data_IF_358011903315
#
_entry.id   IF_358011903315
#
_cell.length_a   1.000
_cell.length_b   1.000
_cell.length_c   1.000
_cell.angle_alpha   90.00
_cell.angle_beta   90.00
_cell.angle_gamma   90.00
#
_symmetry.space_group_name_H-M   'P 1'
#
loop_
_entity.id
_entity.type
_entity.pdbx_description
1 polymer ?
#
# COMPACT_ATOMS: atom_id res chain seq x y z
N UNK A 1 3.66 16.97 21.38
CA UNK A 1 3.82 15.72 20.98
C UNK A 1 4.50 15.22 20.18
N UNK A 2 5.49 14.34 20.78
CA UNK A 2 6.64 13.57 19.97
C UNK A 2 5.69 13.17 19.22
N UNK A 3 6.16 13.15 17.57
CA UNK A 3 5.70 12.10 16.45
C UNK A 3 5.69 10.75 16.59
N UNK A 4 5.20 9.68 16.64
CA UNK A 4 5.12 8.58 16.72
C UNK A 4 6.10 8.03 16.19
N UNK A 5 6.93 6.99 16.17
CA UNK A 5 8.07 6.33 15.04
C UNK A 5 7.27 6.17 13.51
N UNK A 6 7.64 6.33 12.70
CA UNK A 6 7.09 5.87 11.67
C UNK A 6 5.84 6.31 10.99
N UNK A 7 5.31 7.35 11.55
CA UNK A 7 3.84 7.96 11.43
C UNK A 7 3.95 8.90 9.99
N UNK A 8 4.93 9.36 9.81
CA UNK A 8 5.28 9.73 7.89
C UNK A 8 4.55 8.91 7.10
N UNK A 9 5.53 8.04 7.85
CA UNK A 9 5.37 6.18 6.44
C UNK A 9 3.47 5.85 6.28
N UNK A 10 3.13 6.09 7.57
CA UNK A 10 1.32 5.51 7.29
C UNK A 10 0.77 6.75 6.80
N UNK A 11 0.99 8.10 7.24
CA UNK A 11 0.35 9.09 6.14
C UNK A 11 0.69 9.38 4.39
N UNK A 12 2.06 8.64 4.35
CA UNK A 12 2.20 9.04 2.78
C UNK A 12 1.72 7.58 2.00
N UNK A 13 1.66 6.33 2.92
CA UNK A 13 0.85 5.22 2.54
C UNK A 13 -0.67 5.51 2.55
N UNK A 14 -1.36 6.20 2.74
CA UNK A 14 -2.41 6.52 2.74
C UNK A 14 -3.06 7.36 1.81
N UNK A 15 -2.14 8.87 1.72
CA UNK A 15 -2.36 9.54 0.28
C UNK A 15 -2.14 8.29 -0.85
N UNK A 16 -1.32 7.26 -0.93
CA UNK A 16 -0.81 6.47 -2.05
C UNK A 16 -2.36 5.80 -2.69
N UNK A 17 -2.48 4.85 -1.01
CA UNK A 17 -3.52 4.47 -1.34
C UNK A 17 -5.16 4.96 -1.82
N UNK A 18 -5.21 6.12 -1.19
CA UNK A 18 -6.66 7.27 -2.21
C UNK A 18 -6.51 7.24 -3.34
N UNK A 19 -4.93 7.59 -3.76
CA UNK A 19 -4.81 8.44 -4.74
C UNK A 19 -4.40 7.15 -6.10
N UNK A 20 -4.62 5.25 -5.72
CA UNK A 20 -4.28 4.73 -6.44
C UNK A 20 -5.73 3.73 -6.65
N UNK A 21 -6.71 4.31 -5.50
CA UNK A 21 -7.56 3.40 -5.30
C UNK A 21 -7.13 1.93 -4.90
N UNK A 22 -6.24 1.89 -4.41
CA UNK A 22 -6.04 0.20 -4.11
C UNK A 22 -6.57 0.10 -2.42
N UNK A 23 -7.42 -0.55 -2.06
CA UNK A 23 -7.96 -1.12 -1.23
C UNK A 23 -7.00 -1.63 0.13
N UNK A 24 -7.06 -1.67 1.06
CA UNK A 24 -6.61 -2.14 2.59
C UNK A 24 -5.96 -3.61 2.62
N UNK A 25 -7.35 -4.45 1.77
CA UNK A 25 -6.76 -6.00 1.90
C UNK A 25 -5.55 -5.93 1.16
N UNK A 26 -5.29 -5.69 -0.28
CA UNK A 26 -4.43 -5.67 -0.93
C UNK A 26 -2.82 -5.19 -0.49
N UNK A 27 -3.31 -4.04 0.31
CA UNK A 27 -1.82 -3.66 0.90
C UNK A 27 -1.42 -4.45 2.13
N UNK A 28 -2.14 -5.15 2.86
CA UNK A 28 -2.13 -5.80 3.70
C UNK A 28 -1.84 -7.23 3.45
N UNK A 29 -1.22 -7.63 2.57
CA UNK A 29 -1.56 -8.85 1.80
C UNK A 29 0.18 -8.56 1.31
N UNK A 30 0.61 -7.74 0.53
CA UNK A 30 1.26 -7.23 -0.22
C UNK A 30 2.36 -7.05 0.90
N UNK A 31 2.47 -6.08 2.01
CA UNK A 31 3.02 -6.09 3.30
C UNK A 31 3.76 -7.36 3.92
N UNK A 32 2.88 -8.18 3.79
CA UNK A 32 2.50 -9.59 4.56
C UNK A 32 2.32 -9.37 5.65
N UNK A 33 1.45 -8.65 6.32
CA UNK A 33 1.01 -8.30 7.54
C UNK A 33 -0.69 -8.59 7.64
N UNK A 34 -1.57 -9.03 8.75
CA UNK A 34 -2.61 -9.50 9.11
C UNK A 34 -3.53 -8.07 8.80
N UNK A 35 -4.57 -8.00 8.00
CA UNK A 35 -5.27 -7.08 7.68
C UNK A 35 -5.70 -6.06 8.69
N UNK A 36 -5.96 -6.40 9.84
CA UNK A 36 -6.25 -5.62 11.47
C UNK A 36 -4.95 -5.10 11.64
N UNK A 37 -3.70 -5.75 11.65
CA UNK A 37 -2.72 -4.75 11.85
C UNK A 37 -2.47 -4.07 11.00
N UNK A 38 -2.50 -3.87 10.19
CA UNK A 38 -2.90 -3.00 8.71
C UNK A 38 -3.86 -1.24 9.48
N UNK A 39 -4.93 -2.06 9.60
CA UNK A 39 -5.92 -1.17 9.91
C UNK A 39 -5.75 -0.47 11.24
N UNK A 40 -5.13 -0.91 11.87
CA UNK A 40 -4.49 -0.55 13.36
C UNK A 40 -3.38 0.31 13.62
N UNK A 41 -2.78 0.44 12.50
CA UNK A 41 -1.64 1.34 12.12
C UNK A 41 -2.13 2.79 11.45
N UNK A 42 -3.31 2.13 10.71
CA UNK A 42 -4.07 3.46 9.83
C UNK A 42 -4.42 4.39 10.65
N UNK A 43 -5.71 3.86 11.39
CA UNK A 43 -7.00 4.35 12.42
C UNK A 43 -5.43 4.61 13.78
N UNK A 44 -3.98 4.91 13.77
CA UNK A 44 -2.74 5.62 15.00
C UNK A 44 -3.49 4.93 16.04
N UNK A 45 -3.88 3.89 16.18
CA UNK A 45 -4.39 2.50 16.94
C UNK A 45 -3.28 2.12 18.01
N UNK A 46 -2.68 1.95 16.79
CA UNK A 46 -0.81 0.88 16.81
C UNK A 46 -0.13 1.57 16.23
N UNK A 47 1.50 1.37 17.11
CA UNK A 47 2.50 2.33 16.33
C UNK A 47 3.15 1.07 15.32
N UNK A 48 4.25 1.41 14.35
CA UNK A 48 4.69 0.23 14.15
C UNK A 48 6.22 0.12 14.77
N UNK A 49 6.05 -1.19 15.53
CA UNK A 49 7.48 -1.44 16.37
C UNK A 49 8.66 -1.75 14.96
N UNK A 50 8.76 -2.45 14.41
CA UNK A 50 9.29 -3.21 13.57
C UNK A 50 10.01 -2.49 12.27
N UNK A 51 11.00 -1.88 12.23
CA UNK A 51 11.60 -1.43 10.75
C UNK A 51 11.58 -2.05 9.38
N UNK A 52 11.59 -3.61 9.58
CA UNK A 52 11.07 -4.16 7.77
C UNK A 52 9.74 -3.82 7.68
N UNK A 53 8.68 -4.01 8.33
CA UNK A 53 7.13 -3.31 8.20
C UNK A 53 7.19 -1.73 7.68
N UNK A 54 8.70 -1.22 8.52
CA UNK A 54 8.02 0.29 7.82
C UNK A 54 8.34 0.53 6.47
N UNK A 55 9.83 -0.20 6.39
CA UNK A 55 10.13 -0.45 5.02
C UNK A 55 9.64 -1.02 3.91
N UNK A 56 8.94 -1.76 4.41
CA UNK A 56 7.60 -2.73 3.00
C UNK A 56 6.89 -1.96 2.90
N UNK A 57 5.74 -0.98 3.89
CA UNK A 57 4.83 0.10 3.64
C UNK A 57 5.70 1.31 2.94
N UNK A 58 7.01 1.34 3.23
CA UNK A 58 7.62 2.45 2.23
C UNK A 58 7.69 2.43 0.61
N UNK A 59 8.06 0.89 0.64
CA UNK A 59 8.23 0.76 -0.97
C UNK A 59 6.98 0.26 -1.58
N UNK A 60 5.94 -0.04 -0.93
CA UNK A 60 4.75 0.30 -1.47
C UNK A 60 3.93 1.15 -1.73
N UNK A 61 3.99 2.21 -0.95
CA UNK A 61 3.97 3.45 -1.35
C UNK A 61 4.65 4.00 -2.24
N UNK A 62 5.73 4.02 -2.46
CA UNK A 62 6.41 4.72 -3.75
C UNK A 62 6.22 3.56 -4.82
N UNK A 63 5.56 2.49 -4.98
CA UNK A 63 5.54 1.64 -6.12
C UNK A 63 4.08 1.94 -6.13
N UNK A 64 3.10 2.08 -5.57
CA UNK A 64 1.74 2.86 -5.57
C UNK A 64 1.81 4.51 -6.10
N UNK A 65 2.52 5.21 -5.93
CA UNK A 65 2.77 6.72 -6.71
C UNK A 65 2.93 6.78 -7.97
N UNK A 66 4.32 5.76 -8.23
CA UNK A 66 4.67 5.87 -9.92
C UNK A 66 4.03 5.10 -10.51
N UNK A 67 2.81 3.86 -10.60
CA UNK A 67 1.95 3.65 -10.93
C UNK A 67 1.07 4.47 -11.24
N UNK A 68 0.66 5.44 -10.62
CA UNK A 68 -0.57 6.14 -10.74
C UNK A 68 0.01 7.12 -11.79
N UNK A 69 1.36 7.93 -11.40
CA UNK A 69 2.27 8.37 -12.26
C UNK A 69 2.22 8.06 -13.80
N UNK A 70 2.02 6.98 -13.75
CA UNK A 70 2.42 6.07 -15.16
C UNK A 70 0.97 6.00 -15.91
N UNK A 71 0.29 6.37 -15.28
CA UNK A 71 -1.59 5.53 -15.38
C UNK A 71 -1.83 4.36 -15.37
N UNK A 72 -1.02 3.58 -14.85
CA UNK A 72 -1.82 2.09 -14.50
C UNK A 72 -2.49 1.62 -13.00
N UNK A 73 -2.70 2.75 -12.81
CA UNK A 73 -3.61 2.72 -11.65
C UNK A 73 -4.29 4.29 -11.61
N UNK A 74 -4.90 4.44 -11.01
CA UNK A 74 -6.48 3.54 -10.67
C UNK A 74 -6.92 2.01 -11.63
N UNK A 75 -7.40 1.36 -11.24
CA UNK A 75 -8.08 0.42 -12.25
C UNK A 75 -9.14 1.04 -12.94
N UNK A 76 -9.38 1.11 -14.36
CA UNK A 76 -10.45 1.34 -15.12
C UNK A 76 -11.67 0.74 -14.69
N UNK A 77 -12.95 1.60 -14.57
CA UNK A 77 -14.33 1.09 -14.08
C UNK A 77 -14.60 0.03 -15.15
N UNK A 78 -14.19 0.30 -15.96
CA UNK A 78 -14.26 -0.77 -17.25
C UNK A 78 -14.50 -2.39 -17.26
N UNK A 79 -13.08 -2.60 -15.85
CA UNK A 79 -12.96 -3.81 -15.12
C UNK A 79 -13.73 -4.17 -14.19
N UNK A 80 -14.86 -5.68 -14.38
CA UNK A 80 -15.49 -5.86 -13.04
C UNK A 80 -14.87 -5.87 -12.13
N UNK A 81 -16.17 -5.24 -10.65
CA UNK A 81 -15.51 -5.00 -9.82
C UNK A 81 -14.82 -6.01 -8.98
N UNK A 82 -14.84 -7.42 -9.26
CA UNK A 82 -14.46 -8.32 -8.78
C UNK A 82 -12.99 -8.88 -9.38
N UNK A 83 -12.59 -8.31 -10.21
CA UNK A 83 -11.49 -8.66 -10.96
C UNK A 83 -10.41 -7.47 -10.74
N UNK A 84 -10.99 -5.97 -10.10
CA UNK A 84 -9.96 -4.41 -10.05
C UNK A 84 -8.97 -4.75 -8.98
N UNK A 85 -9.70 -6.36 -8.19
CA UNK A 85 -8.79 -6.00 -6.99
C UNK A 85 -7.57 -7.02 -6.88
N UNK A 86 -8.02 -8.18 -7.36
CA UNK A 86 -7.15 -9.06 -8.75
C UNK A 86 -6.25 -8.29 -9.81
N UNK A 87 -6.10 -7.62 -10.47
CA UNK A 87 -5.43 -6.99 -11.32
C UNK A 87 -4.89 -6.09 -10.85
N UNK A 88 -4.98 -5.19 -9.73
CA UNK A 88 -4.28 -4.82 -8.58
C UNK A 88 -3.48 -5.18 -8.44
N UNK A 89 -3.40 -5.98 -7.74
CA UNK A 89 -2.87 -7.49 -6.87
C UNK A 89 -1.41 -7.57 -7.99
N UNK A 90 -1.64 -7.79 -9.15
CA UNK A 90 -0.88 -8.32 -10.00
C UNK A 90 0.04 -7.17 -10.57
N UNK A 91 -0.48 -6.18 -10.79
CA UNK A 91 0.27 -4.64 -11.30
C UNK A 91 1.52 -4.42 -10.22
N UNK A 92 0.93 -4.74 -9.03
CA UNK A 92 1.59 -4.01 -8.07
C UNK A 92 3.08 -4.95 -7.58
N UNK A 93 1.95 -6.55 -7.90
CA UNK A 93 3.26 -7.74 -7.27
C UNK A 93 4.50 -7.61 -8.62
N UNK A 94 4.27 -6.96 -9.68
CA UNK A 94 5.34 -7.68 -10.54
C UNK A 94 6.00 -6.35 -10.24
N UNK A 95 5.79 -5.25 -10.06
CA UNK A 95 6.78 -3.94 -10.07
C UNK A 95 7.22 -4.41 -8.85
N UNK A 96 6.81 -5.03 -7.22
CA UNK A 96 7.63 -5.20 -6.05
C UNK A 96 8.78 -6.07 -6.98
N UNK A 97 8.71 -7.17 -7.11
CA UNK A 97 9.54 -8.29 -7.65
C UNK A 97 10.61 -7.29 -8.52
N UNK A 98 10.38 -6.41 -9.90
CA UNK A 98 11.42 -5.87 -10.45
C UNK A 98 11.94 -5.15 -9.90
N UNK A 99 12.53 -4.25 -8.20
CA UNK A 99 12.77 -3.54 -8.01
C UNK A 99 13.75 -4.37 -7.14
N UNK A 100 13.74 -5.41 -6.84
CA UNK A 100 14.33 -6.86 -6.16
C UNK A 100 15.66 -7.35 -6.96
N UNK A 101 15.66 -6.77 -8.44
CA UNK A 101 16.55 -7.57 -9.09
C UNK A 101 17.34 -6.91 -9.41
#
# INVERSE_FOLDING_TARGET
>A
MKKKRYQTVIDDLLVAMRDSDVKRPVVATLAGIPYITLDKYLRKERSISTPSIAQRLVVISDVLTRLVKDGQLPIPEEISYNQRSATAMEIISSHLTRDRG
#
